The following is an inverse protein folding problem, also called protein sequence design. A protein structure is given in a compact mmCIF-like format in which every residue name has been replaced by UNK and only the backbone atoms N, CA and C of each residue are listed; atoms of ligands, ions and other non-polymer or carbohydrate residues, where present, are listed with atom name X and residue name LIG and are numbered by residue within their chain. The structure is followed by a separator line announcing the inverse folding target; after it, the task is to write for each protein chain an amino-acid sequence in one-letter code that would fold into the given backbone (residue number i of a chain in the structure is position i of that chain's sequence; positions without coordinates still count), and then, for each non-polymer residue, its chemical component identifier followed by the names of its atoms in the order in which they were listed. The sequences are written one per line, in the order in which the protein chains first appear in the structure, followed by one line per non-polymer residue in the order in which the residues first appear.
data_IF_415239682896
#
_entry.id   IF_415239682896
#
_cell.length_a   1.000
_cell.length_b   1.000
_cell.length_c   1.000
_cell.angle_alpha   90.00
_cell.angle_beta   90.00
_cell.angle_gamma   90.00
#
_symmetry.space_group_name_H-M   'P 1'
#
loop_
_entity.id
_entity.type
_entity.pdbx_description
1 polymer ?
#
# COMPACT_ATOMS: atom_id res chain seq x y z
N UNK A 1 14.52 9.00 23.56
CA UNK A 1 14.76 8.01 22.53
C UNK A 1 16.11 8.51 21.45
N UNK A 2 17.09 7.89 21.43
CA UNK A 2 18.06 8.53 20.63
C UNK A 2 17.99 8.74 19.07
N UNK A 3 18.22 9.22 18.44
CA UNK A 3 18.10 9.27 16.96
C UNK A 3 18.48 8.55 16.23
N UNK A 4 19.68 7.44 16.33
CA UNK A 4 19.84 6.40 15.87
C UNK A 4 19.03 5.16 16.09
N UNK A 5 17.87 5.30 16.74
CA UNK A 5 17.16 3.94 16.74
C UNK A 5 15.96 4.34 15.67
N UNK A 6 15.60 5.37 15.65
CA UNK A 6 14.37 6.09 15.03
C UNK A 6 14.86 5.74 13.49
N UNK A 7 16.04 5.61 13.56
CA UNK A 7 16.32 5.55 11.45
C UNK A 7 16.53 3.92 11.80
N UNK A 8 16.72 3.31 12.56
CA UNK A 8 16.84 1.68 12.67
C UNK A 8 15.27 1.31 12.46
N UNK A 9 14.38 1.83 12.75
CA UNK A 9 12.90 1.55 12.99
C UNK A 9 12.03 1.76 11.35
N UNK A 10 12.55 2.96 11.23
CA UNK A 10 11.83 3.50 9.81
C UNK A 10 12.69 2.87 9.04
N UNK A 11 13.73 2.34 8.85
CA UNK A 11 14.12 1.47 7.53
C UNK A 11 13.50 -0.18 7.95
N UNK A 12 13.36 -1.00 8.71
CA UNK A 12 12.90 -1.96 8.72
C UNK A 12 11.75 -2.13 8.41
N UNK A 13 10.44 -1.38 8.80
CA UNK A 13 9.44 -0.70 7.76
C UNK A 13 8.99 -0.70 6.76
N UNK A 14 10.17 0.15 6.22
CA UNK A 14 10.44 0.66 4.65
C UNK A 14 10.79 -0.70 4.03
N UNK A 15 12.03 -1.86 4.78
CA UNK A 15 12.24 -2.65 3.89
C UNK A 15 11.33 -3.56 3.89
N UNK A 16 10.49 -4.31 5.15
CA UNK A 16 9.25 -4.57 5.33
C UNK A 16 8.33 -4.85 4.15
N UNK A 17 7.63 -3.70 3.91
CA UNK A 17 6.76 -2.72 2.94
C UNK A 17 6.96 -3.06 1.49
N UNK A 18 8.18 -2.93 1.44
CA UNK A 18 8.92 -3.05 -0.36
C UNK A 18 9.32 -4.45 -0.32
N UNK A 19 9.02 -5.18 0.02
CA UNK A 19 10.14 -6.60 -0.03
C UNK A 19 8.61 -7.37 0.03
N UNK A 20 7.15 -7.09 0.85
CA UNK A 20 6.17 -7.17 1.00
C UNK A 20 4.63 -6.27 1.20
N UNK A 21 4.45 -6.11 -0.11
CA UNK A 21 3.47 -4.56 -0.13
C UNK A 21 2.15 -5.44 0.38
N UNK A 22 1.54 -6.24 0.00
CA UNK A 22 0.86 -7.38 0.81
C UNK A 22 0.03 -6.90 2.21
N UNK A 23 1.16 -6.80 2.81
CA UNK A 23 1.20 -6.04 4.24
C UNK A 23 0.76 -4.64 4.44
N UNK A 24 0.76 -4.01 3.44
CA UNK A 24 0.06 -2.69 3.29
C UNK A 24 -1.11 -2.31 4.20
N UNK A 25 -2.25 -3.25 3.85
CA UNK A 25 -3.70 -3.37 4.37
C UNK A 25 -3.60 -3.50 5.74
N UNK A 26 -2.88 -4.54 6.22
CA UNK A 26 -3.26 -4.82 7.74
C UNK A 26 -2.51 -3.75 8.68
N UNK A 27 -0.97 -3.27 7.79
CA UNK A 27 -0.82 -1.78 8.62
C UNK A 27 -1.42 -0.38 8.79
N UNK A 28 -2.35 -0.48 7.86
CA UNK A 28 -3.16 0.57 7.90
C UNK A 28 -4.63 0.10 8.37
N UNK A 29 -5.62 -0.86 8.80
CA UNK A 29 -6.60 -1.24 9.25
C UNK A 29 -6.11 -0.96 10.60
N UNK A 30 -4.56 -2.18 11.46
CA UNK A 30 -4.17 -2.13 12.83
C UNK A 30 -4.08 -0.40 13.17
N UNK A 31 -3.39 0.23 12.34
CA UNK A 31 -3.20 1.77 12.98
C UNK A 31 -4.49 2.14 12.90
N UNK A 32 -5.44 2.50 11.73
CA UNK A 32 -6.42 3.31 12.10
C UNK A 32 -7.86 2.90 13.08
N UNK A 33 -7.68 1.82 13.52
CA UNK A 33 -8.70 1.16 14.47
C UNK A 33 -7.91 1.10 15.59
N UNK A 34 -6.35 1.55 16.12
CA UNK A 34 -6.34 1.76 17.21
C UNK A 34 -6.06 0.19 17.81
N UNK A 35 -5.72 -1.19 16.86
CA UNK A 35 -5.61 -2.33 17.21
C UNK A 35 -7.04 -3.04 16.99
N UNK A 36 -6.73 -4.27 16.74
CA UNK A 36 -7.87 -5.30 16.19
C UNK A 36 -7.54 -6.69 16.72
N UNK A 37 -8.78 -7.26 16.81
CA UNK A 37 -8.75 -8.37 16.86
C UNK A 37 -8.44 -9.45 15.63
N UNK A 38 -8.40 -11.36 15.71
CA UNK A 38 -8.23 -11.25 14.12
C UNK A 38 -9.55 -11.38 13.75
N UNK A 39 -10.78 -11.50 14.22
CA UNK A 39 -12.21 -11.76 13.79
C UNK A 39 -12.46 -10.33 13.16
N UNK A 40 -12.02 -8.85 13.78
CA UNK A 40 -12.45 -8.08 13.50
C UNK A 40 -11.64 -7.61 11.88
N UNK A 41 -9.90 -8.04 11.90
CA UNK A 41 -9.14 -7.70 10.28
C UNK A 41 -10.03 -8.86 9.79
N UNK A 42 -11.00 -9.76 9.99
CA UNK A 42 -11.21 -11.02 8.96
C UNK A 42 -12.74 -10.40 8.05
N UNK A 43 -13.44 -9.20 9.10
CA UNK A 43 -14.56 -8.33 8.92
C UNK A 43 -14.21 -7.40 8.24
N UNK A 44 -13.00 -6.77 8.36
CA UNK A 44 -12.54 -5.34 7.83
C UNK A 44 -12.16 -6.03 5.92
N UNK A 45 -10.96 -6.60 6.28
CA UNK A 45 -9.96 -7.17 5.11
C UNK A 45 -10.65 -7.91 4.06
N UNK A 46 -11.70 -8.93 4.41
CA UNK A 46 -12.54 -9.85 3.71
C UNK A 46 -11.51 -10.74 3.29
N UNK A 47 -10.59 -11.05 3.71
CA UNK A 47 -9.54 -12.42 3.07
C UNK A 47 -9.83 -13.80 4.29
N UNK A 48 -9.51 -14.65 3.33
CA UNK A 48 -9.13 -16.02 4.10
C UNK A 48 -8.31 -16.16 5.33
N UNK A 49 -8.53 -16.27 6.80
CA UNK A 49 -8.12 -16.42 7.93
C UNK A 49 -6.22 -16.57 7.81
N UNK A 50 -6.16 -17.31 7.57
CA UNK A 50 -4.70 -18.16 6.64
C UNK A 50 -4.02 -16.85 6.23
N UNK A 51 -4.62 -16.22 5.49
CA UNK A 51 -3.41 -15.13 5.11
C UNK A 51 -3.53 -13.73 5.97
N UNK A 52 -4.74 -13.67 6.59
CA UNK A 52 -4.51 -12.38 7.85
C UNK A 52 -3.27 -13.04 8.96
N UNK A 53 -2.96 -14.41 9.58
CA UNK A 53 -2.46 -15.04 10.54
C UNK A 53 -1.07 -15.30 9.93
N UNK A 54 -0.89 -15.09 8.47
CA UNK A 54 0.42 -15.04 8.43
C UNK A 54 0.96 -13.73 7.93
N UNK A 55 0.18 -12.31 7.68
CA UNK A 55 0.59 -11.03 8.20
C UNK A 55 0.76 -10.78 9.20
N UNK A 56 -0.02 -11.05 10.05
CA UNK A 56 -0.02 -10.61 11.90
C UNK A 56 1.80 -11.48 12.15
N UNK A 57 1.62 -12.87 11.83
CA UNK A 57 3.27 -13.52 11.94
C UNK A 57 4.17 -12.75 11.62
N UNK A 58 4.11 -11.87 9.89
CA UNK A 58 5.00 -11.10 9.46
C UNK A 58 5.56 -9.82 10.62
N UNK A 59 4.25 -9.42 10.54
CA UNK A 59 4.20 -8.01 11.62
C UNK A 59 5.12 -7.91 13.39
N UNK A 60 4.48 -8.95 13.58
CA UNK A 60 5.14 -9.80 14.82
C UNK A 60 6.24 -10.55 15.12
N UNK A 61 7.10 -10.95 13.95
CA UNK A 61 8.43 -11.77 13.71
C UNK A 61 9.05 -10.19 13.60
N UNK A 62 9.11 -9.48 13.03
CA UNK A 62 9.70 -7.74 12.65
C UNK A 62 9.54 -7.01 13.71
N UNK A 63 8.95 -7.26 14.81
CA UNK A 63 8.51 -6.32 16.15
C UNK A 63 7.43 -5.09 15.64
N UNK A 64 6.95 -5.09 14.56
CA UNK A 64 5.59 -3.95 14.31
C UNK A 64 4.65 -4.25 15.24
N UNK A 65 3.92 -5.28 15.22
CA UNK A 65 2.96 -5.18 15.80
C UNK A 65 3.06 -6.08 17.47
N UNK A 66 2.42 -6.00 18.47
CA UNK A 66 2.23 -6.55 19.44
C UNK A 66 0.85 -7.00 20.02
N UNK A 67 0.88 -8.24 21.10
CA UNK A 67 -0.77 -8.53 21.05
C UNK A 67 -0.90 -7.60 22.49
N UNK A 68 -2.02 -6.89 22.86
CA UNK A 68 -2.70 -6.05 23.78
C UNK A 68 -4.14 -6.62 23.83
N UNK A 69 -3.72 -8.10 24.87
CA UNK A 69 -5.48 -8.59 25.03
C UNK A 69 -5.40 -9.42 24.00
N UNK A 70 -6.60 -9.05 23.53
CA UNK A 70 -6.99 -9.99 22.47
C UNK A 70 -6.50 -9.24 20.96
N UNK A 71 -6.39 -8.00 21.03
CA UNK A 71 -6.39 -6.94 20.31
C UNK A 71 -4.76 -7.33 19.28
N UNK A 72 -4.24 -6.63 18.15
CA UNK A 72 -3.27 -6.90 17.36
C UNK A 72 -2.87 -5.31 17.34
N UNK A 73 -2.26 -4.32 18.12
CA UNK A 73 -1.62 -2.95 18.20
C UNK A 73 -0.43 -3.05 17.45
N UNK A 74 0.01 -2.02 16.54
CA UNK A 74 1.24 -1.39 15.83
C UNK A 74 2.21 -1.12 17.59
N UNK A 75 3.02 -1.13 17.70
CA UNK A 75 4.21 -0.64 18.35
C UNK A 75 3.94 0.76 19.11
N UNK A 76 3.94 1.22 19.68
CA UNK A 76 4.67 3.15 20.02
C UNK A 76 5.64 3.51 18.95
N UNK A 77 6.92 2.89 19.30
CA UNK A 77 7.78 3.37 18.36
C UNK A 77 7.64 2.82 16.98
N UNK A 78 6.41 2.66 16.15
CA UNK A 78 6.39 2.78 14.95
C UNK A 78 5.06 3.51 14.88
N UNK A 79 4.18 4.07 15.83
CA UNK A 79 3.27 4.57 15.45
C UNK A 79 3.32 5.90 14.32
N UNK A 80 4.09 6.67 14.87
CA UNK A 80 4.39 8.00 14.78
C UNK A 80 4.68 7.73 12.79
N UNK A 81 5.55 7.12 12.60
CA UNK A 81 5.86 6.72 11.54
C UNK A 81 4.84 5.95 10.52
N UNK A 82 4.77 5.14 11.12
CA UNK A 82 3.23 4.53 10.34
C UNK A 82 1.75 5.94 10.30
N UNK A 83 1.84 6.33 10.77
CA UNK A 83 1.36 7.70 10.74
C UNK A 83 1.48 8.42 9.28
N UNK A 84 2.57 8.80 9.37
CA UNK A 84 3.34 9.99 8.40
C UNK A 84 3.46 8.64 7.34
N UNK A 85 3.54 7.49 7.08
CA UNK A 85 3.58 7.08 6.00
C UNK A 85 2.42 6.95 5.17
N UNK A 86 1.41 6.20 6.58
CA UNK A 86 0.16 6.30 5.86
C UNK A 86 -0.99 7.83 5.47
N UNK A 87 -0.34 9.14 5.70
CA UNK A 87 -0.65 10.05 5.47
C UNK A 87 -0.92 10.45 3.89
N UNK A 88 0.08 9.27 2.98
CA UNK A 88 0.26 8.98 1.87
C UNK A 88 -0.53 8.01 1.65
N UNK A 89 -1.56 7.77 2.12
CA UNK A 89 -1.84 6.09 1.79
C UNK A 89 -3.48 6.55 0.97
N UNK A 90 -3.64 6.67 -0.50
CA UNK A 90 -4.92 6.42 -0.78
C UNK A 90 -5.74 5.27 -0.88
N UNK A 91 -7.12 4.76 -0.39
CA UNK A 91 -7.87 3.75 0.20
C UNK A 91 -8.97 3.59 0.02
N UNK A 92 -9.92 2.92 -1.43
CA UNK A 92 -11.10 2.58 -1.74
C UNK A 92 -11.40 1.44 -0.61
N UNK A 93 -11.16 0.82 0.25
CA UNK A 93 -11.04 -0.15 0.84
C UNK A 93 -10.53 -1.43 0.52
N UNK A 94 -10.83 -1.74 -0.56
CA UNK A 94 -10.74 -3.26 -1.35
C UNK A 94 -8.73 -2.89 -2.06
N UNK A 95 -8.32 -1.95 -2.79
CA UNK A 95 -7.24 -1.41 -2.78
C UNK A 95 -6.80 -0.22 -2.23
N UNK A 96 -5.08 -0.49 -2.08
CA UNK A 96 -4.63 0.39 -1.55
C UNK A 96 -3.06 1.26 -2.17
N UNK A 97 -3.22 2.13 -1.98
CA UNK A 97 -1.92 2.56 -3.01
C UNK A 97 -1.05 3.64 -1.90
N UNK A 98 0.22 2.99 -1.48
CA UNK A 98 1.28 3.69 -1.38
C UNK A 98 2.20 4.32 -2.18
N UNK A 99 2.40 5.49 -1.79
CA UNK A 99 3.83 5.77 -2.31
C UNK A 99 5.12 6.28 -1.88
N UNK A 100 6.22 5.29 -1.41
CA UNK A 100 7.66 5.22 -0.81
C UNK A 100 8.55 5.47 -1.94
N UNK A 101 9.07 6.62 -1.79
CA UNK A 101 9.79 7.23 -2.81
C UNK A 101 9.26 7.90 -4.17
N UNK A 102 9.73 6.96 -5.16
CA UNK A 102 9.47 7.46 -6.64
C UNK A 102 8.61 6.23 -7.19
N UNK A 103 8.23 5.92 -6.21
CA UNK A 103 7.52 4.13 -6.76
C UNK A 103 6.31 4.35 -5.82
N UNK A 104 4.92 3.92 -6.55
CA UNK A 104 3.52 3.75 -5.86
C UNK A 104 3.48 2.17 -5.97
N UNK A 105 3.16 2.01 -5.18
CA UNK A 105 2.57 0.22 -4.50
C UNK A 105 1.18 0.28 -4.31
N UNK A 106 0.64 -0.22 -5.23
CA UNK A 106 -0.54 -0.74 -5.38
C UNK A 106 -0.71 -2.49 -4.72
N UNK A 107 -1.87 -2.58 -4.09
CA UNK A 107 -2.40 -3.68 -3.47
C UNK A 107 -3.88 -3.45 -3.67
N UNK A 108 -3.78 -5.04 -4.34
CA UNK A 108 -5.76 -5.48 -4.68
C UNK A 108 -6.04 -6.46 -3.32
N UNK A 109 -7.13 -6.26 -2.73
CA UNK A 109 -7.37 -7.00 -1.73
C UNK A 109 -8.79 -8.05 -2.48
N UNK A 110 -8.58 -9.44 -2.77
CA UNK A 110 -9.64 -10.37 -3.01
C UNK A 110 -9.88 -11.31 -1.74
N UNK A 111 -11.12 -12.17 -1.84
CA UNK A 111 -10.83 -12.78 -1.23
C UNK A 111 -10.51 -13.78 -0.98
N UNK A 112 -9.64 -14.59 -1.90
CA UNK A 112 -8.71 -15.58 -1.89
C UNK A 112 -7.21 -15.46 -1.98
N UNK A 113 -6.80 -13.84 -2.27
CA UNK A 113 -5.58 -13.56 -2.83
C UNK A 113 -5.24 -12.45 -2.01
N UNK A 114 -4.51 -11.56 -1.97
CA UNK A 114 -3.82 -9.92 -2.00
C UNK A 114 -2.93 -10.06 -3.48
N UNK A 115 -3.20 -9.22 -4.30
CA UNK A 115 -2.45 -8.80 -5.23
C UNK A 115 -1.52 -8.01 -5.60
N UNK A 116 -0.53 -7.77 -6.03
CA UNK A 116 -0.07 -6.36 -5.66
C UNK A 116 1.34 -6.25 -7.09
N UNK A 117 0.92 -5.04 -7.15
CA UNK A 117 2.14 -4.39 -8.28
C UNK A 117 3.07 -2.86 -7.79
N UNK A 118 4.01 -2.47 -9.14
CA UNK A 118 4.40 -1.27 -8.28
C UNK A 118 4.06 -0.50 -9.79
N UNK A 119 4.50 0.81 -9.82
CA UNK A 119 4.58 1.66 -10.41
C UNK A 119 5.23 2.84 -10.19
N UNK A 120 6.66 2.93 -11.16
CA UNK A 120 7.22 4.23 -10.93
C UNK A 120 6.49 5.53 -11.29
N UNK A 121 7.16 6.47 -10.80
CA UNK A 121 6.39 7.39 -10.53
C UNK A 121 6.72 8.33 -11.82
N UNK A 122 7.69 8.25 -11.93
CA UNK A 122 7.88 8.97 -14.08
C UNK A 122 6.64 8.70 -14.93
N UNK A 123 6.44 7.33 -14.86
CA UNK A 123 5.58 7.17 -15.99
C UNK A 123 4.06 7.72 -15.14
N UNK A 124 3.46 7.72 -14.12
CA UNK A 124 2.57 8.14 -13.92
C UNK A 124 2.30 9.39 -14.14
N UNK A 125 3.73 10.76 -13.68
CA UNK A 125 3.79 11.83 -14.12
C UNK A 125 3.53 12.02 -15.62
N UNK A 126 4.24 11.18 -16.54
CA UNK A 126 4.23 11.29 -18.01
C UNK A 126 2.65 11.17 -18.34
N UNK A 127 2.03 9.93 -18.09
CA UNK A 127 0.52 9.92 -18.14
C UNK A 127 -0.38 10.83 -17.66
N UNK A 128 -0.07 11.73 -16.57
CA UNK A 128 -1.04 12.67 -15.89
C UNK A 128 -0.71 14.07 -17.48
N UNK A 129 0.55 14.26 -17.44
CA UNK A 129 0.98 15.51 -18.17
C UNK A 129 0.66 15.27 -19.76
N UNK A 130 0.18 13.94 -20.33
CA UNK A 130 0.06 13.82 -21.50
C UNK A 130 -1.74 14.11 -21.60
N UNK A 131 -2.53 13.25 -20.54
CA UNK A 131 -4.08 13.69 -20.58
C UNK A 131 -4.41 14.59 -20.35
N UNK A 132 -3.75 15.83 -19.68
CA UNK A 132 -3.75 17.21 -19.72
C UNK A 132 -3.85 18.32 -20.91
N UNK A 133 -2.31 17.54 -21.68
CA UNK A 133 -2.06 18.36 -23.37
C UNK A 133 -2.88 17.98 -24.15
N UNK A 134 -3.19 16.63 -23.92
CA UNK A 134 -5.02 16.34 -25.43
C UNK A 134 -6.47 16.36 -24.83
N UNK A 135 -6.16 17.20 -23.70
CA UNK A 135 -7.60 16.89 -22.57
C UNK A 135 -8.28 15.79 -22.63
N UNK A 136 -7.73 14.56 -22.96
CA UNK A 136 -8.57 13.23 -22.71
C UNK A 136 -7.54 12.13 -21.99
N UNK A 137 -8.66 11.03 -21.86
CA UNK A 137 -7.72 10.33 -21.25
C UNK A 137 -7.07 9.02 -21.64
N UNK A 138 -6.11 8.66 -21.97
CA UNK A 138 -5.19 8.18 -22.41
C UNK A 138 -6.03 6.47 -22.22
N UNK A 139 -5.33 5.59 -23.07
CA UNK A 139 -6.13 4.37 -22.89
C UNK A 139 -4.58 3.82 -22.63
N UNK A 140 -4.66 1.96 -22.05
CA UNK A 140 -3.52 1.70 -22.17
C UNK A 140 -2.72 1.49 -23.47
N UNK A 141 -3.57 1.23 -24.66
CA UNK A 141 -2.86 1.07 -26.31
C UNK A 141 -1.98 2.66 -26.75
N UNK A 142 -2.50 3.53 -26.53
CA UNK A 142 -2.10 5.08 -26.38
C UNK A 142 -0.56 5.52 -25.73
N UNK A 143 -0.46 4.83 -24.41
CA UNK A 143 0.41 4.77 -23.80
C UNK A 143 1.77 3.65 -24.36
N UNK A 144 1.21 2.89 -24.98
CA UNK A 144 2.62 1.67 -25.43
C UNK A 144 2.77 2.36 -26.82
N UNK A 145 2.04 3.03 -27.25
CA UNK A 145 2.63 3.98 -29.33
C UNK A 145 3.21 5.12 -28.50
N UNK A 146 3.22 5.90 -26.98
CA UNK A 146 3.76 6.95 -26.82
C UNK A 146 4.99 6.78 -25.85
N UNK A 147 4.90 5.75 -24.95
CA UNK A 147 6.26 5.50 -24.53
C UNK A 147 7.27 4.33 -25.03
N UNK A 148 6.45 3.39 -25.23
CA UNK A 148 7.36 1.86 -25.90
C UNK A 148 7.60 0.92 -25.06
N UNK A 149 6.36 0.75 -24.01
CA UNK A 149 6.30 0.49 -22.72
C UNK A 149 5.46 -1.03 -22.99
N UNK A 150 5.78 -1.70 -21.97
CA UNK A 150 4.76 -3.59 -22.37
C UNK A 150 3.49 -2.93 -22.02
N UNK A 151 2.72 -3.20 -22.23
CA UNK A 151 1.36 -3.61 -22.54
C UNK A 151 0.85 -3.75 -20.69
N UNK A 152 1.15 -4.17 -20.12
CA UNK A 152 1.03 -5.14 -19.15
C UNK A 152 1.13 -3.97 -17.97
N UNK A 153 2.70 -3.07 -18.16
CA UNK A 153 2.90 -1.82 -17.49
C UNK A 153 1.82 -0.72 -17.64
N UNK A 154 1.54 -0.38 -18.99
CA UNK A 154 1.10 0.57 -19.47
C UNK A 154 -0.56 0.49 -18.67
N UNK A 155 -1.26 -1.03 -18.74
CA UNK A 155 -2.52 -1.29 -18.22
C UNK A 155 -2.58 -0.84 -16.85
N UNK A 156 -1.30 -1.01 -15.98
CA UNK A 156 -0.97 -0.94 -14.27
C UNK A 156 -0.75 0.39 -14.25
N UNK A 157 -0.14 1.53 -15.18
CA UNK A 157 0.00 2.80 -14.82
C UNK A 157 -1.44 3.54 -15.53
N UNK A 158 -2.13 3.16 -15.94
CA UNK A 158 -4.00 3.32 -16.13
C UNK A 158 -4.56 3.38 -15.32
N UNK A 159 -4.48 2.07 -14.41
CA UNK A 159 -5.15 1.44 -13.79
C UNK A 159 -5.03 2.27 -12.22
N UNK A 160 -3.67 2.90 -12.15
CA UNK A 160 -3.31 3.61 -10.78
C UNK A 160 -3.48 4.91 -10.81
N UNK A 161 -3.84 5.56 -12.48
CA UNK A 161 -4.59 6.70 -12.84
C UNK A 161 -6.00 6.94 -12.15
N UNK A 162 -6.35 5.55 -12.41
CA UNK A 162 -7.96 5.59 -11.59
C UNK A 162 -8.59 5.37 -10.84
N UNK A 163 -7.79 4.73 -10.16
CA UNK A 163 -7.71 4.74 -8.47
C UNK A 163 -6.88 5.81 -7.95
N UNK A 164 -6.29 7.00 -8.26
CA UNK A 164 -5.71 7.85 -7.38
C UNK A 164 -7.01 8.70 -7.82
N UNK A 165 -7.25 9.02 -9.24
CA UNK A 165 -8.58 9.96 -9.14
C UNK A 165 -9.95 9.66 -8.17
N UNK A 166 -10.03 8.30 -7.67
CA UNK A 166 -11.21 8.13 -7.03
C UNK A 166 -10.91 8.38 -5.69
N UNK A 167 -9.95 8.31 -5.45
CA UNK A 167 -9.21 9.07 -3.82
C UNK A 167 -9.19 10.58 -3.76
N UNK A 168 -8.94 11.17 -4.48
CA UNK A 168 -8.80 12.88 -4.45
C UNK A 168 -10.04 13.52 -5.14
N UNK A 169 -10.96 12.49 -5.79
CA UNK A 169 -12.58 13.49 -6.00
C UNK A 169 -13.29 13.85 -4.52
#
# INVERSE_FOLDING_TARGET
MSKNNEISDKAIIITLITKRPWLIPFIYYIHTYSGLTLEELRKLVGVRTQIIKRALWWLAKNNIVEKRGEKYVIKEEYARFIEKLLFNCCTTGKTHVLKIGKTYFVVIIRRTRISTYTVPEDLYDKLVEYELNVQTEFQPEDLVNTLNIPIRLAHRVVALRRILRECYS
#
